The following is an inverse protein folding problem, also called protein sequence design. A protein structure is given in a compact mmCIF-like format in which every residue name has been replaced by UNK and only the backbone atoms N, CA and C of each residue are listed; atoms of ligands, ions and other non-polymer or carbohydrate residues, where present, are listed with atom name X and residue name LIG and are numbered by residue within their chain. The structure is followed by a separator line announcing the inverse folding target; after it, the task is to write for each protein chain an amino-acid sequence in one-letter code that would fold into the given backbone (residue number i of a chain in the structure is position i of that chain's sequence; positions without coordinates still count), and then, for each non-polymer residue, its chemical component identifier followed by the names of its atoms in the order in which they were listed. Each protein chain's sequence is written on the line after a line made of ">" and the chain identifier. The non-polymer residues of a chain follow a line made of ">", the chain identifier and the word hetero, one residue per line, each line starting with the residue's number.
data_IF_337778991126
#
_entry.id   IF_337778991126
#
_cell.length_a   1.000
_cell.length_b   1.000
_cell.length_c   1.000
_cell.angle_alpha   90.00
_cell.angle_beta   90.00
_cell.angle_gamma   90.00
#
_symmetry.space_group_name_H-M   'P 1'
#
loop_
_entity.id
_entity.type
_entity.pdbx_description
1 polymer ?
#
# COMPACT_ATOMS: atom_id res chain seq x y z
N UNK A 1 -23.96 -13.49 -35.70
CA UNK A 1 -23.71 -14.00 -34.12
C UNK A 1 -22.57 -13.10 -34.27
N UNK A 2 -23.06 -11.78 -33.51
CA UNK A 2 -21.42 -11.05 -33.02
C UNK A 2 -21.19 -11.41 -31.58
N UNK A 3 -20.27 -12.00 -31.57
CA UNK A 3 -19.79 -11.63 -30.04
C UNK A 3 -19.28 -10.16 -29.72
N UNK A 4 -20.05 -10.16 -28.56
CA UNK A 4 -19.68 -8.52 -27.89
C UNK A 4 -18.72 -9.04 -27.26
N UNK A 5 -17.36 -8.28 -28.19
CA UNK A 5 -16.17 -8.30 -26.92
C UNK A 5 -16.41 -7.00 -25.95
N UNK A 6 -16.73 -7.15 -24.62
CA UNK A 6 -16.71 -7.27 -23.76
C UNK A 6 -15.16 -6.20 -23.30
N UNK A 7 -15.09 -5.26 -24.31
CA UNK A 7 -13.96 -3.72 -23.95
C UNK A 7 -13.50 -3.75 -22.53
N UNK A 8 -13.08 -4.88 -21.98
CA UNK A 8 -12.55 -4.70 -20.31
C UNK A 8 -11.23 -3.78 -20.10
N UNK A 9 -12.07 -2.05 -20.33
CA UNK A 9 -11.23 -1.26 -20.32
C UNK A 9 -10.16 -1.97 -19.21
N UNK A 10 -9.22 -2.53 -19.94
CA UNK A 10 -7.56 -2.37 -18.70
C UNK A 10 -7.65 -0.82 -18.29
N UNK A 11 -8.01 -0.37 -16.88
CA UNK A 11 -7.25 0.98 -16.44
C UNK A 11 -5.76 0.54 -16.76
N UNK A 12 -5.04 0.85 -17.56
CA UNK A 12 -3.30 0.35 -17.87
C UNK A 12 -2.58 1.06 -17.13
N UNK A 13 -2.96 1.58 -16.14
CA UNK A 13 -2.23 2.44 -14.93
C UNK A 13 -1.55 2.14 -13.77
N UNK A 14 -0.75 1.10 -14.09
CA UNK A 14 0.01 1.03 -12.50
C UNK A 14 0.84 2.28 -12.25
N UNK A 15 0.14 3.43 -11.11
CA UNK A 15 0.71 4.79 -10.82
C UNK A 15 1.82 4.39 -9.77
N UNK A 16 3.32 4.92 -10.26
CA UNK A 16 4.69 4.53 -9.37
C UNK A 16 4.56 6.27 -8.50
N UNK A 17 4.00 6.20 -7.43
CA UNK A 17 4.30 7.43 -6.78
C UNK A 17 5.53 7.48 -6.35
N UNK A 18 5.73 8.72 -5.66
CA UNK A 18 6.83 9.36 -5.14
C UNK A 18 6.92 9.56 -3.80
N UNK A 19 7.35 9.63 -2.58
CA UNK A 19 7.04 10.60 -1.45
C UNK A 19 6.05 11.65 -1.83
N UNK A 20 6.73 13.12 -2.42
CA UNK A 20 5.96 14.46 -3.07
C UNK A 20 4.62 14.27 -3.48
N UNK A 21 4.88 13.14 -4.02
CA UNK A 21 2.90 12.90 -5.02
C UNK A 21 1.94 11.93 -3.87
N UNK A 22 2.73 11.42 -3.30
CA UNK A 22 1.83 10.42 -2.31
C UNK A 22 0.47 10.82 -1.56
N UNK A 23 0.95 12.64 -0.42
CA UNK A 23 0.25 12.64 -0.16
C UNK A 23 -1.03 12.73 -0.84
N UNK A 24 -0.88 13.80 -2.28
CA UNK A 24 -1.86 14.20 -2.96
C UNK A 24 -2.51 13.22 -3.75
N UNK A 25 -2.17 11.82 -3.60
CA UNK A 25 -2.29 10.27 -4.10
C UNK A 25 -3.85 10.13 -2.79
N UNK A 26 -3.50 10.12 -1.95
CA UNK A 26 -4.04 9.47 -0.67
C UNK A 26 -5.58 10.36 -0.63
N UNK A 27 -5.51 11.32 -1.05
CA UNK A 27 -6.55 12.53 -1.00
C UNK A 27 -7.45 12.75 0.48
N UNK A 28 -6.53 12.65 1.57
CA UNK A 28 -7.06 12.73 2.87
C UNK A 28 -7.27 11.45 3.36
N UNK A 29 -6.72 10.16 2.47
CA UNK A 29 -7.42 8.98 3.31
C UNK A 29 -5.67 8.36 3.96
N UNK A 30 -6.16 7.86 4.60
CA UNK A 30 -5.34 6.64 5.52
C UNK A 30 -4.43 5.52 4.29
N UNK A 31 -3.20 5.06 4.77
CA UNK A 31 -2.53 3.74 4.16
C UNK A 31 -2.03 2.87 4.78
N UNK A 32 -2.20 1.85 3.75
CA UNK A 32 -1.50 0.28 4.08
C UNK A 32 -0.28 0.48 3.25
N UNK A 33 1.13 0.50 3.86
CA UNK A 33 2.05 0.28 2.87
C UNK A 33 2.65 -1.21 3.47
N UNK A 34 2.89 -2.11 2.28
CA UNK A 34 3.24 -3.46 2.34
C UNK A 34 4.69 -3.32 1.51
N UNK A 35 5.46 -4.07 2.46
CA UNK A 35 7.36 -3.94 1.66
C UNK A 35 6.79 -4.87 0.70
N UNK A 36 6.07 -6.15 0.72
CA UNK A 36 5.92 -7.79 0.14
C UNK A 36 4.42 -7.70 0.00
N UNK A 37 3.82 -7.32 -0.96
CA UNK A 37 2.07 -7.32 -1.01
C UNK A 37 2.00 -8.48 -1.19
N UNK A 38 2.80 -9.26 -2.53
CA UNK A 38 2.76 -11.01 -2.47
C UNK A 38 2.10 -11.83 -1.61
N UNK A 39 2.61 -11.54 -0.30
CA UNK A 39 2.98 -12.60 0.43
C UNK A 39 1.27 -12.40 1.60
N UNK A 40 0.75 -11.54 1.07
CA UNK A 40 -0.82 -11.77 1.61
C UNK A 40 -1.89 -11.94 0.16
N UNK A 41 -1.20 -12.51 -0.71
CA UNK A 41 -2.00 -12.66 -1.66
C UNK A 41 -2.89 -14.08 -2.09
N UNK A 42 -4.09 -14.20 -2.29
CA UNK A 42 -4.58 -15.29 -2.31
C UNK A 42 -4.94 -16.08 -3.55
N UNK A 43 -4.09 -16.72 -4.33
CA UNK A 43 -3.84 -17.35 -4.94
C UNK A 43 -4.67 -18.55 -5.45
N UNK A 44 -5.65 -18.53 -5.28
CA UNK A 44 -7.00 -19.23 -5.20
C UNK A 44 -8.03 -19.46 -6.33
N UNK A 45 -8.60 -20.90 -6.70
CA UNK A 45 -9.84 -20.43 -7.77
C UNK A 45 -11.17 -19.42 -7.53
N UNK A 46 -10.93 -18.78 -6.39
CA UNK A 46 -11.53 -17.11 -6.39
C UNK A 46 -10.97 -16.20 -6.23
N UNK A 47 -9.88 -15.86 -6.69
CA UNK A 47 -9.16 -14.62 -6.59
C UNK A 47 -9.74 -13.39 -6.91
N UNK A 48 -10.58 -13.47 -7.98
CA UNK A 48 -11.54 -12.51 -8.32
C UNK A 48 -12.28 -11.81 -7.23
N UNK A 49 -12.62 -13.23 -6.92
CA UNK A 49 -14.00 -12.61 -5.25
C UNK A 49 -13.55 -11.71 -4.43
N UNK A 50 -11.81 -12.35 -4.29
CA UNK A 50 -11.14 -12.16 -3.03
C UNK A 50 -10.72 -10.99 -2.93
N UNK A 51 -10.00 -10.32 -4.76
CA UNK A 51 -9.86 -8.59 -4.96
C UNK A 51 -11.15 -8.07 -4.71
N UNK A 52 -12.32 -8.61 -5.45
CA UNK A 52 -13.65 -7.34 -5.14
C UNK A 52 -13.55 -7.54 -3.50
N UNK A 53 -13.88 -8.44 -2.33
CA UNK A 53 -14.04 -8.23 -1.21
C UNK A 53 -13.03 -7.26 -0.57
N UNK A 54 -11.50 -7.55 -1.36
CA UNK A 54 -10.28 -6.55 -0.56
C UNK A 54 -10.74 -5.05 -0.54
N UNK A 55 -11.06 -4.86 -2.27
CA UNK A 55 -11.33 -3.24 -2.77
C UNK A 55 -12.96 -2.99 -1.66
N UNK A 56 -13.67 -3.77 -1.74
CA UNK A 56 -14.67 -3.37 -0.93
C UNK A 56 -14.45 -2.70 0.33
N UNK A 57 -13.55 -3.56 1.26
CA UNK A 57 -13.09 -3.91 2.55
C UNK A 57 -12.27 -2.30 2.31
N UNK A 58 -11.35 -2.44 2.08
CA UNK A 58 -10.43 -1.11 1.57
C UNK A 58 -11.20 0.16 1.43
N UNK A 59 -11.99 0.10 0.63
CA UNK A 59 -13.05 1.59 -0.06
C UNK A 59 -13.65 2.11 1.74
N UNK A 60 -14.60 0.63 2.34
CA UNK A 60 -15.83 1.01 3.49
C UNK A 60 -14.65 1.52 4.45
N UNK A 61 -13.14 1.15 4.91
CA UNK A 61 -12.62 1.55 5.62
C UNK A 61 -11.66 2.85 5.31
N UNK A 62 -12.24 3.36 4.06
CA UNK A 62 -11.04 4.62 3.39
C UNK A 62 -9.90 4.72 3.67
N UNK A 63 -9.18 3.11 3.48
CA UNK A 63 -7.69 3.40 3.89
C UNK A 63 -7.02 2.86 2.16
N UNK A 64 -6.01 3.48 1.66
CA UNK A 64 -5.48 2.64 0.14
C UNK A 64 -4.15 1.94 0.55
N UNK A 65 -4.20 0.68 -0.07
CA UNK A 65 -3.17 -0.31 -0.30
C UNK A 65 -2.03 0.20 -1.33
N UNK A 66 -0.76 0.07 -0.57
CA UNK A 66 0.60 0.08 -1.46
C UNK A 66 1.49 -0.44 -1.42
N UNK A 67 1.91 -0.74 -2.52
CA UNK A 67 3.28 -1.80 -2.56
C UNK A 67 4.38 -0.88 -2.59
N UNK A 68 5.50 -1.18 -1.70
CA UNK A 68 7.01 -0.65 -1.79
C UNK A 68 7.99 -1.29 -2.71
N UNK A 69 8.27 -0.35 -3.42
CA UNK A 69 9.36 -0.71 -4.41
C UNK A 69 10.69 0.01 -3.80
N UNK A 70 11.76 -0.31 -3.41
CA UNK A 70 13.05 -0.13 -2.09
C UNK A 70 14.26 -0.39 -3.43
N UNK A 71 14.65 0.87 -3.65
CA UNK A 71 16.17 1.39 -4.22
C UNK A 71 16.06 0.96 -5.95
N UNK A 72 14.72 0.90 -6.25
CA UNK A 72 15.12 0.10 -7.65
C UNK A 72 15.36 -1.52 -7.87
N UNK A 73 15.45 -2.18 -6.88
CA UNK A 73 16.01 -3.41 -6.93
C UNK A 73 15.29 -4.82 -7.89
N UNK A 74 13.88 -3.72 -8.25
CA UNK A 74 12.93 -4.53 -9.19
C UNK A 74 12.04 -4.00 -9.96
N UNK A 75 11.78 -4.25 -11.38
CA UNK A 75 11.21 -3.70 -11.96
C UNK A 75 9.41 -3.19 -11.36
N UNK A 76 8.74 -2.64 -11.90
CA UNK A 76 7.68 -2.52 -11.74
C UNK A 76 6.15 -3.16 -11.69
N UNK A 77 6.36 -4.76 -10.08
CA UNK A 77 5.49 -5.88 -10.88
C UNK A 77 4.01 -5.56 -10.37
N UNK A 78 3.08 -5.93 -11.02
CA UNK A 78 1.79 -5.43 -10.91
C UNK A 78 1.64 -7.16 -9.39
N UNK A 79 0.94 -6.15 -8.64
CA UNK A 79 0.56 -7.32 -7.56
C UNK A 79 -1.22 -6.99 -6.81
N UNK A 80 -1.63 -8.05 -6.28
CA UNK A 80 -3.40 -7.49 -5.99
C UNK A 80 -3.19 -6.16 -5.78
N UNK A 81 -2.50 -5.80 -5.04
CA UNK A 81 -2.91 -3.97 -4.75
C UNK A 81 -3.22 -2.49 -5.98
N UNK A 82 -2.39 -3.16 -7.22
CA UNK A 82 -2.59 -2.43 -7.99
C UNK A 82 -4.36 -3.02 -8.97
N UNK A 83 -4.67 -4.40 -8.47
CA UNK A 83 -6.57 -4.87 -9.14
C UNK A 83 -6.99 -4.02 -7.64
N UNK A 84 -6.87 -3.53 -6.54
CA UNK A 84 -7.85 -3.30 -5.63
C UNK A 84 -7.59 -1.08 -5.62
N UNK A 85 -7.40 -0.68 -6.85
CA UNK A 85 -7.22 0.52 -6.81
C UNK A 85 -5.91 1.06 -5.85
N UNK A 86 -5.35 0.66 -5.70
CA UNK A 86 -4.07 1.13 -4.64
C UNK A 86 -3.11 1.17 -5.91
N UNK A 87 -1.53 1.63 -5.50
CA UNK A 87 -0.33 1.56 -6.08
C UNK A 87 1.08 1.78 -5.63
N UNK A 88 1.56 1.63 -6.19
CA UNK A 88 2.97 1.50 -6.35
C UNK A 88 4.20 2.52 -5.75
N UNK A 89 4.58 2.41 -4.38
CA UNK A 89 5.46 3.77 -3.88
C UNK A 89 6.44 3.81 -3.97
N UNK A 90 7.38 4.02 -4.59
CA UNK A 90 8.72 4.02 -4.63
C UNK A 90 9.77 5.18 -4.12
N UNK A 91 10.85 4.56 -3.36
CA UNK A 91 11.32 4.77 -2.09
C UNK A 91 12.84 4.60 -2.18
N UNK A 92 14.38 5.77 -2.43
CA UNK A 92 15.42 5.50 -2.47
C UNK A 92 16.23 6.41 -1.15
N UNK A 93 17.20 5.72 -1.20
CA UNK A 93 18.03 6.74 -0.10
C UNK A 93 18.47 8.04 -0.64
N UNK A 94 18.27 7.94 -1.73
CA UNK A 94 18.68 9.40 -2.33
C UNK A 94 17.53 10.44 -2.17
N UNK A 95 16.41 10.01 -1.93
CA UNK A 95 15.27 10.64 -1.49
C UNK A 95 14.99 11.16 0.09
N UNK A 96 16.14 9.98 0.93
CA UNK A 96 16.45 10.72 2.26
C UNK A 96 17.23 12.25 1.93
N UNK A 97 18.02 12.13 1.06
CA UNK A 97 19.07 13.27 0.91
C UNK A 97 18.53 13.99 0.70
N UNK A 98 17.11 14.47 -0.72
CA UNK A 98 16.10 15.63 -0.75
C UNK A 98 15.07 15.51 -0.15
N UNK A 99 14.65 14.65 0.75
CA UNK A 99 14.11 15.21 2.02
C UNK A 99 14.52 16.02 2.97
N UNK A 100 15.88 16.39 2.92
CA UNK A 100 16.47 17.73 3.53
C UNK A 100 15.55 19.41 3.86
N UNK A 101 14.83 19.16 2.38
CA UNK A 101 14.18 20.36 2.45
C UNK A 101 12.48 19.45 2.54
N UNK A 102 12.42 18.56 2.65
CA UNK A 102 10.82 18.25 2.94
C UNK A 102 10.22 18.28 4.63
N UNK A 103 8.92 17.97 4.57
CA UNK A 103 8.51 18.05 6.07
C UNK A 103 8.97 16.96 6.62
N UNK A 104 9.14 17.37 8.10
CA UNK A 104 9.09 16.01 9.21
C UNK A 104 8.50 14.77 8.90
N UNK A 105 7.38 14.74 8.57
CA UNK A 105 6.50 13.34 8.72
C UNK A 105 6.94 12.91 7.10
N UNK A 106 7.58 13.23 6.08
CA UNK A 106 7.71 12.99 4.83
C UNK A 106 8.86 12.01 5.47
N UNK A 107 10.25 12.46 6.31
CA UNK A 107 11.65 12.32 6.67
C UNK A 107 11.37 11.15 7.71
N UNK A 108 10.20 11.18 8.28
CA UNK A 108 10.22 10.05 9.47
C UNK A 108 9.30 9.19 8.47
N UNK A 109 8.57 9.26 7.57
CA UNK A 109 8.09 7.83 6.30
C UNK A 109 9.26 7.03 6.17
N UNK A 110 9.82 7.72 5.13
CA UNK A 110 11.20 7.67 4.32
C UNK A 110 12.15 6.73 5.18
N UNK A 111 12.30 7.21 6.60
CA UNK A 111 13.46 6.73 7.75
C UNK A 111 12.33 5.04 8.20
N UNK A 112 11.15 5.58 8.21
CA UNK A 112 10.49 4.17 9.12
C UNK A 112 10.58 3.44 7.36
N UNK A 113 10.65 3.18 6.18
CA UNK A 113 10.86 2.43 5.29
C UNK A 113 11.82 1.64 5.18
N UNK A 114 13.41 2.97 4.90
CA UNK A 114 14.16 2.40 4.40
C UNK A 114 15.10 1.72 5.47
N UNK A 115 14.70 2.51 7.00
CA UNK A 115 15.25 1.34 8.22
C UNK A 115 15.04 0.05 8.07
N UNK A 116 14.14 -0.26 7.40
CA UNK A 116 12.95 -1.22 8.29
C UNK A 116 14.47 -2.93 7.26
N UNK A 117 15.25 -3.74 8.02
CA UNK A 117 15.51 -4.97 7.45
C UNK A 117 14.89 -6.17 6.88
N UNK A 118 13.66 -6.09 8.02
CA UNK A 118 12.26 -7.20 8.04
C UNK A 118 11.65 -6.60 6.72
N UNK A 119 10.67 -7.90 6.64
CA UNK A 119 8.90 -7.66 5.81
C UNK A 119 8.12 -6.58 6.51
N UNK A 120 7.66 -6.31 6.30
CA UNK A 120 6.17 -5.10 6.82
C UNK A 120 5.15 -4.78 6.07
N UNK A 121 4.41 -4.43 7.27
CA UNK A 121 2.94 -3.56 6.82
C UNK A 121 3.22 -2.45 7.84
N UNK A 122 3.17 -1.09 7.06
CA UNK A 122 3.11 0.04 7.87
C UNK A 122 2.00 0.89 7.45
N UNK A 123 1.50 1.26 8.71
CA UNK A 123 0.03 2.04 8.63
C UNK A 123 0.39 3.13 8.78
N UNK A 124 -0.04 4.28 7.78
CA UNK A 124 0.85 5.53 7.40
C UNK A 124 -0.87 6.24 7.90
N UNK A 125 -0.78 7.53 8.64
CA UNK A 125 -2.02 8.39 8.47
C UNK A 125 -2.23 9.66 7.05
N UNK A 126 -3.18 10.35 6.82
CA UNK A 126 -3.25 11.64 5.90
C UNK A 126 -1.61 12.45 6.15
N UNK A 127 -1.47 12.91 7.21
CA UNK A 127 -0.40 13.64 7.17
C UNK A 127 1.18 12.84 7.00
N UNK A 128 0.85 11.66 6.41
CA UNK A 128 1.85 10.96 6.23
C UNK A 128 3.01 10.64 7.49
N UNK A 129 2.44 10.74 8.42
CA UNK A 129 2.98 9.84 9.78
C UNK A 129 2.87 8.70 10.04
N UNK A 130 3.64 7.42 10.37
CA UNK A 130 4.03 6.36 10.72
C UNK A 130 3.02 6.05 12.17
N UNK A 131 2.04 5.36 12.15
CA UNK A 131 1.20 4.98 12.97
C UNK A 131 1.33 3.30 14.02
N UNK A 132 1.74 2.53 13.28
CA UNK A 132 1.73 1.39 13.44
C UNK A 132 2.37 0.74 12.64
N UNK A 133 3.61 -0.29 12.59
CA UNK A 133 4.44 -1.00 12.33
C UNK A 133 4.16 -2.30 12.52
N UNK A 134 3.20 -3.30 11.60
CA UNK A 134 3.45 -4.83 11.95
C UNK A 134 4.56 -5.43 10.96
N UNK A 135 5.54 -6.02 11.50
CA UNK A 135 6.40 -6.56 11.25
C UNK A 135 6.70 -8.47 11.19
N UNK A 136 7.56 -8.91 10.09
CA UNK A 136 7.07 -10.44 10.04
C UNK A 136 8.05 -11.21 9.53
N UNK A 137 8.55 -12.55 9.13
CA UNK A 137 9.28 -12.98 8.84
C UNK A 137 8.19 -13.83 7.40
N UNK A 138 9.29 -14.67 6.19
CA UNK A 138 8.44 -15.17 5.36
C UNK A 138 8.23 -16.59 5.77
N UNK A 139 7.21 -17.01 5.98
CA UNK A 139 6.13 -18.34 6.24
C UNK A 139 5.63 -18.03 7.74
N UNK A 140 5.62 -17.22 8.00
CA UNK A 140 4.56 -16.83 9.28
C UNK A 140 3.25 -17.08 8.66
N UNK A 141 2.13 -17.50 9.38
CA UNK A 141 0.53 -17.48 9.54
C UNK A 141 0.39 -15.66 9.53
N UNK A 142 0.24 -15.03 8.35
CA UNK A 142 0.41 -13.67 8.14
C UNK A 142 -1.26 -13.55 8.52
N UNK A 143 -1.68 -12.43 8.95
CA UNK A 143 -3.42 -11.80 9.09
C UNK A 143 -3.40 -11.15 7.51
N UNK A 144 -4.78 -11.34 7.07
CA UNK A 144 -5.37 -11.27 5.93
C UNK A 144 -5.37 -9.48 5.46
N UNK A 145 -5.62 -9.44 4.11
CA UNK A 145 -5.37 -7.41 4.29
C UNK A 145 -6.64 -6.99 4.69
N UNK A 146 -7.81 -8.05 4.79
CA UNK A 146 -9.41 -7.36 5.38
C UNK A 146 -8.84 -7.55 7.14
N UNK A 147 -8.04 -8.06 7.37
CA UNK A 147 -7.60 -8.30 9.13
C UNK A 147 -6.92 -6.76 9.24
N UNK A 148 -5.59 -6.20 8.52
CA UNK A 148 -4.97 -5.58 8.23
C UNK A 148 -5.61 -4.22 8.49
N UNK A 149 -6.55 -3.74 7.76
CA UNK A 149 -7.92 -2.98 6.86
C UNK A 149 -8.20 -2.27 7.99
N UNK A 150 -8.80 -3.48 8.41
CA UNK A 150 -9.69 -3.00 10.00
C UNK A 150 -8.26 -3.07 11.50
N UNK A 151 -7.51 -3.31 11.10
CA UNK A 151 -6.29 -3.00 12.22
C UNK A 151 -6.32 -1.34 12.69
N UNK A 152 -5.70 -1.21 11.11
CA UNK A 152 -5.52 0.22 10.73
C UNK A 152 -6.67 1.10 11.24
N UNK A 153 -8.00 0.99 10.41
CA UNK A 153 -9.36 1.84 10.77
C UNK A 153 -9.11 1.85 12.68
N UNK A 154 -8.79 0.82 13.68
CA UNK A 154 -8.94 1.20 14.76
C UNK A 154 -8.03 1.88 15.40
N UNK A 155 -6.97 1.67 14.68
CA UNK A 155 -5.92 3.41 15.14
C UNK A 155 -6.03 4.43 14.71
N UNK A 156 -7.18 4.60 13.68
CA UNK A 156 -7.63 6.12 13.12
C UNK A 156 -8.46 6.38 14.41
N UNK A 157 -9.12 5.70 14.55
CA UNK A 157 -10.49 5.68 15.62
C UNK A 157 -9.84 6.60 17.43
N UNK A 158 -9.02 5.58 17.29
CA UNK A 158 -7.98 5.98 18.59
C UNK A 158 -7.52 7.22 18.90
N UNK A 159 -6.65 7.32 17.77
CA UNK A 159 -6.09 8.91 17.18
C UNK A 159 -7.23 10.09 17.07
N UNK A 160 -8.01 9.95 17.19
CA UNK A 160 -9.42 11.20 16.81
C UNK A 160 -9.80 11.67 18.01
N UNK A 161 -9.53 10.94 19.33
CA UNK A 161 -9.77 10.83 20.66
C UNK A 161 -8.87 11.65 21.31
#
# INVERSE_FOLDING_TARGET
>A
MAALALAYSECDRTDVLTIASLRAWMKGRWALLFSHADDFACYGFEADRWLAHVEHEFAKAEVSPLSVIKNGSGGVRRTWVDRVGGAALLIRWSDAHRARGAGASERSLISSVLMQATRFVLVVDEALRPRLTYVYSIGERLPSPIELVWMAHRVRERSAE
#
